data_IF_146932502401
#
_entry.id   IF_146932502401
#
_cell.length_a   1.000
_cell.length_b   1.000
_cell.length_c   1.000
_cell.angle_alpha   90.00
_cell.angle_beta   90.00
_cell.angle_gamma   90.00
#
_symmetry.space_group_name_H-M   'P 1'
#
loop_
_entity.id
_entity.type
_entity.pdbx_description
1 polymer ?
#
# COMPACT_ATOMS: atom_id res chain seq x y z
N UNK A 1 -7.63 9.49 -10.66
CA UNK A 1 -6.93 10.18 -11.78
C UNK A 1 -5.79 8.73 -12.19
N UNK A 2 -6.25 8.57 -13.37
CA UNK A 2 -5.68 7.41 -14.29
C UNK A 2 -4.46 7.47 -14.56
N UNK A 3 -3.29 7.02 -13.64
CA UNK A 3 -1.90 7.20 -13.56
C UNK A 3 -1.47 6.64 -15.19
N UNK A 4 -0.95 6.94 -16.03
CA UNK A 4 0.21 6.85 -17.09
C UNK A 4 1.32 6.35 -16.86
N UNK A 5 2.09 5.10 -18.08
CA UNK A 5 2.76 4.41 -17.59
C UNK A 5 4.00 5.10 -17.37
N UNK A 6 3.95 6.20 -17.68
CA UNK A 6 5.58 7.01 -17.73
C UNK A 6 5.52 7.65 -16.15
N UNK A 7 4.52 7.78 -15.49
CA UNK A 7 4.41 8.14 -14.26
C UNK A 7 4.60 7.43 -13.51
N UNK A 8 3.80 5.83 -13.78
CA UNK A 8 4.17 4.19 -13.07
C UNK A 8 5.48 3.97 -12.90
N UNK A 9 5.97 4.17 -14.24
CA UNK A 9 7.69 3.76 -14.54
C UNK A 9 8.36 4.77 -13.67
N UNK A 10 8.49 5.94 -13.60
CA UNK A 10 9.12 6.32 -12.46
C UNK A 10 8.74 6.32 -11.33
N UNK A 11 7.29 6.14 -10.49
CA UNK A 11 6.89 5.92 -9.35
C UNK A 11 8.19 4.35 -8.76
N UNK A 12 8.27 3.61 -9.94
CA UNK A 12 8.87 2.36 -9.98
C UNK A 12 10.85 2.54 -9.54
N UNK A 13 11.00 3.13 -9.78
CA UNK A 13 12.41 3.61 -10.55
C UNK A 13 12.92 3.01 -11.82
N UNK A 14 12.46 2.19 -12.04
CA UNK A 14 12.79 1.26 -13.25
C UNK A 14 12.71 1.77 -14.88
N UNK A 15 14.35 1.75 -15.45
CA UNK A 15 14.80 1.96 -16.63
C UNK A 15 13.77 0.60 -17.74
N UNK A 16 13.53 1.38 -19.27
CA UNK A 16 12.98 0.74 -19.84
C UNK A 16 13.42 -0.73 -19.84
N UNK A 17 14.63 -0.88 -19.87
CA UNK A 17 15.50 -2.83 -20.22
C UNK A 17 14.61 -3.31 -19.00
N UNK A 18 14.85 -2.49 -17.47
CA UNK A 18 14.60 -3.19 -16.31
C UNK A 18 12.72 -3.66 -16.41
N UNK A 19 12.31 -2.86 -17.18
CA UNK A 19 10.53 -3.26 -16.89
C UNK A 19 10.00 -4.29 -18.42
N UNK A 20 11.20 -4.33 -19.35
CA UNK A 20 10.78 -5.16 -19.89
C UNK A 20 11.40 -6.64 -19.86
N UNK A 21 12.32 -6.68 -18.85
CA UNK A 21 12.80 -7.80 -18.55
C UNK A 21 12.29 -8.17 -17.28
N UNK A 22 11.34 -7.50 -16.45
CA UNK A 22 11.22 -8.13 -14.99
C UNK A 22 9.46 -8.47 -15.44
N UNK A 23 8.81 -7.48 -16.47
CA UNK A 23 7.40 -8.50 -16.72
C UNK A 23 7.22 -9.37 -17.71
N UNK A 24 8.41 -9.62 -18.67
CA UNK A 24 8.41 -10.50 -19.48
C UNK A 24 8.08 -10.15 -20.69
N UNK A 25 8.22 -8.53 -20.74
CA UNK A 25 7.42 -7.90 -22.00
C UNK A 25 8.62 -7.99 -23.26
N UNK A 26 8.54 -8.31 -24.56
CA UNK A 26 9.39 -7.78 -25.81
C UNK A 26 9.85 -6.04 -25.45
N UNK A 27 10.66 -5.64 -25.90
CA UNK A 27 11.40 -3.96 -25.70
C UNK A 27 10.83 -3.17 -26.21
N UNK A 28 10.09 -3.93 -27.96
CA UNK A 28 9.04 -3.12 -28.42
C UNK A 28 7.72 -2.99 -27.80
N UNK A 29 7.15 -3.57 -27.03
CA UNK A 29 5.54 -3.17 -26.15
C UNK A 29 6.19 -2.18 -25.35
N UNK A 30 7.38 -1.86 -24.73
CA UNK A 30 7.49 -1.42 -23.14
C UNK A 30 7.91 0.13 -24.27
N UNK A 31 8.88 0.09 -24.95
CA UNK A 31 8.81 1.04 -26.63
C UNK A 31 7.62 2.07 -27.18
N UNK A 32 6.36 0.93 -27.15
CA UNK A 32 5.74 1.25 -27.96
C UNK A 32 4.56 2.41 -26.65
N UNK A 33 4.80 1.31 -25.34
CA UNK A 33 3.82 2.10 -23.63
C UNK A 33 4.37 3.04 -23.66
N UNK A 34 5.81 3.05 -23.58
CA UNK A 34 6.41 5.19 -23.30
C UNK A 34 6.03 6.14 -24.29
N UNK A 35 6.19 5.72 -25.71
CA UNK A 35 5.64 6.42 -26.59
C UNK A 35 4.28 7.29 -26.07
N UNK A 36 3.26 6.16 -26.21
CA UNK A 36 2.34 6.01 -25.80
C UNK A 36 1.24 6.82 -24.85
N UNK A 37 2.39 7.02 -23.75
CA UNK A 37 2.38 6.51 -22.72
C UNK A 37 0.52 6.20 -21.94
N UNK A 38 0.61 5.09 -22.46
CA UNK A 38 -0.42 4.34 -22.28
C UNK A 38 -0.19 2.50 -21.85
N UNK A 39 -0.50 2.19 -21.13
CA UNK A 39 -0.32 0.34 -21.05
C UNK A 39 -1.46 0.14 -20.37
N UNK A 40 -2.03 -1.34 -20.36
CA UNK A 40 -3.12 -2.28 -19.82
C UNK A 40 -2.68 -1.73 -18.19
N UNK A 41 -3.99 -1.72 -17.46
CA UNK A 41 -4.05 -1.55 -16.12
C UNK A 41 -3.19 -2.19 -15.50
N UNK A 42 -3.21 -3.71 -15.70
CA UNK A 42 -2.24 -4.41 -14.51
C UNK A 42 -1.23 -4.00 -14.74
N UNK A 43 -0.13 -3.36 -16.12
CA UNK A 43 1.11 -3.43 -15.98
C UNK A 43 1.11 -1.68 -15.02
N UNK A 44 0.37 -0.78 -15.19
CA UNK A 44 0.14 0.65 -14.73
C UNK A 44 0.05 -0.32 -13.09
N UNK A 45 -0.66 -1.41 -12.29
CA UNK A 45 -0.69 -1.64 -11.41
C UNK A 45 0.42 -2.37 -10.59
N UNK A 46 1.02 -3.32 -11.21
CA UNK A 46 2.09 -3.62 -10.99
C UNK A 46 3.25 -2.98 -11.09
N UNK A 47 3.69 -1.73 -11.72
CA UNK A 47 4.49 -0.61 -11.70
C UNK A 47 4.18 0.13 -9.93
N UNK A 48 3.55 0.69 -10.36
CA UNK A 48 3.26 1.26 -8.73
C UNK A 48 3.21 0.40 -7.53
N UNK A 49 2.70 -1.10 -7.58
CA UNK A 49 3.17 -1.74 -6.31
C UNK A 49 4.69 -2.22 -6.18
N UNK A 50 5.28 -2.11 -7.38
CA UNK A 50 7.03 -2.02 -7.40
C UNK A 50 7.66 -0.72 -6.68
N UNK A 51 6.99 0.80 -7.01
CA UNK A 51 7.07 1.68 -6.93
C UNK A 51 6.87 2.41 -4.75
N UNK A 52 6.17 1.30 -4.57
CA UNK A 52 5.71 0.59 -2.98
C UNK A 52 4.72 1.70 -3.16
N UNK A 53 3.59 1.99 -4.13
CA UNK A 53 2.07 2.87 -3.81
C UNK A 53 1.11 2.26 -3.99
N UNK A 54 0.66 1.65 -3.30
CA UNK A 54 -0.54 0.50 -3.54
C UNK A 54 -2.22 1.65 -4.05
N UNK A 55 -1.98 0.65 -5.19
CA UNK A 55 -3.24 1.37 -6.44
C UNK A 55 -4.94 -0.05 -6.07
N UNK A 56 -5.68 0.89 -6.27
CA UNK A 56 -7.17 0.36 -6.20
C UNK A 56 -7.13 -0.83 -6.80
N UNK A 57 -7.10 -1.87 -6.27
CA UNK A 57 -7.07 -3.53 -6.69
C UNK A 57 -8.31 -3.66 -6.75
N UNK A 58 -9.52 -3.69 -5.73
CA UNK A 58 -10.51 -3.75 -5.60
C UNK A 58 -11.90 -3.92 -5.01
N UNK A 59 -12.73 -4.15 -4.37
CA UNK A 59 -14.00 -3.89 -3.86
C UNK A 59 -13.84 -3.63 -2.00
N UNK A 60 -12.87 -4.76 -2.04
CA UNK A 60 -12.37 -5.06 -0.57
C UNK A 60 -11.37 -4.36 0.44
N UNK A 61 -11.23 -4.07 1.48
CA UNK A 61 -10.31 -3.27 1.85
C UNK A 61 -8.71 -3.52 1.50
N UNK A 62 -8.66 -2.63 0.89
CA UNK A 62 -6.98 -2.58 0.15
C UNK A 62 -6.46 -1.43 0.90
N UNK A 63 -5.37 -1.66 1.22
CA UNK A 63 -4.59 -0.25 1.86
C UNK A 63 -4.41 0.75 0.66
N UNK A 64 -5.48 1.04 0.08
CA UNK A 64 -5.68 2.36 -1.02
C UNK A 64 -4.85 3.46 -0.15
N UNK A 65 -3.92 4.17 -1.03
CA UNK A 65 -3.15 5.51 -0.60
C UNK A 65 -2.17 5.26 0.27
N UNK A 66 -1.87 3.94 1.23
CA UNK A 66 -0.77 3.59 1.79
C UNK A 66 0.66 3.61 0.67
N UNK A 67 1.34 3.58 1.06
CA UNK A 67 2.86 2.92 0.74
C UNK A 67 3.98 2.57 1.10
N UNK A 68 4.80 1.71 0.86
CA UNK A 68 6.08 1.31 1.31
C UNK A 68 7.34 2.03 0.46
N UNK A 69 8.29 1.86 1.54
CA UNK A 69 9.28 2.97 1.28
C UNK A 69 10.13 3.28 2.36
N UNK A 70 11.40 2.85 1.87
CA UNK A 70 12.63 3.71 3.40
C UNK A 70 12.41 2.37 4.49
N UNK A 71 11.60 1.28 4.22
CA UNK A 71 11.42 0.26 5.07
C UNK A 71 10.55 0.44 6.12
N UNK A 72 9.77 1.54 5.37
CA UNK A 72 8.42 1.61 6.34
C UNK A 72 7.22 1.36 5.60
N UNK A 73 6.14 1.26 6.21
CA UNK A 73 4.74 1.50 5.87
C UNK A 73 4.27 2.54 6.21
N UNK A 74 3.71 3.50 5.02
CA UNK A 74 3.04 4.73 5.32
C UNK A 74 1.86 4.85 5.18
N UNK A 75 1.24 5.63 6.29
CA UNK A 75 -0.06 6.05 5.41
C UNK A 75 -0.47 7.08 4.88
N UNK A 76 -1.76 7.40 4.42
CA UNK A 76 -2.25 8.55 3.27
C UNK A 76 -2.15 9.61 4.15
N UNK A 77 -2.05 9.83 5.17
CA UNK A 77 -1.78 11.30 6.15
C UNK A 77 -0.32 11.55 6.32
N UNK A 78 0.41 10.51 6.66
CA UNK A 78 1.77 10.84 6.40
C UNK A 78 2.77 10.26 7.36
N UNK A 79 1.77 9.71 8.29
CA UNK A 79 2.34 8.68 9.25
C UNK A 79 3.14 7.51 8.63
N UNK A 80 4.40 7.55 9.23
CA UNK A 80 5.54 5.97 9.37
C UNK A 80 5.07 4.82 10.30
N UNK A 81 4.98 3.93 9.84
CA UNK A 81 4.97 2.19 10.52
C UNK A 81 6.44 1.54 10.13
N UNK A 82 6.47 0.57 11.29
CA UNK A 82 7.59 -0.37 11.23
C UNK A 82 6.60 -1.67 11.79
N UNK A 83 7.12 -2.76 11.47
CA UNK A 83 6.13 -3.98 11.50
C UNK A 83 6.31 -4.16 12.98
N UNK A 84 6.92 -3.81 13.97
CA UNK A 84 7.44 -3.60 15.25
C UNK A 84 5.76 -2.65 16.07
N UNK A 85 5.72 -1.56 15.36
CA UNK A 85 4.89 -0.25 16.16
C UNK A 85 3.46 -0.84 15.71
N UNK A 86 3.36 -1.97 14.58
CA UNK A 86 2.04 -1.93 13.83
C UNK A 86 1.81 -3.13 15.07
N UNK A 87 2.73 -3.98 15.54
CA UNK A 87 1.90 -4.98 16.55
C UNK A 87 1.90 -4.66 17.64
N UNK A 88 2.32 -3.83 18.14
CA UNK A 88 2.69 -2.77 19.44
C UNK A 88 1.29 -2.17 19.45
N UNK A 89 0.63 -1.44 18.26
CA UNK A 89 -1.04 -0.72 17.96
C UNK A 89 -1.59 -2.20 18.39
N UNK A 90 -1.42 -2.56 17.76
CA UNK A 90 -2.64 -3.78 17.65
C UNK A 90 -2.82 -4.56 19.15
N UNK A 91 -1.67 -5.06 20.16
CA UNK A 91 -1.88 -5.48 21.02
C UNK A 91 -2.10 -4.55 22.46
N UNK A 92 -1.55 -2.87 21.86
CA UNK A 92 -2.27 -1.98 23.13
C UNK A 92 -3.94 -1.76 22.61
N UNK A 93 -4.00 -1.78 21.53
CA UNK A 93 -5.94 -1.99 20.96
C UNK A 93 -6.34 -3.05 21.91
N UNK A 94 -6.29 -4.23 21.73
CA UNK A 94 -7.16 -5.24 23.07
C UNK A 94 -6.84 -5.21 24.26
N UNK A 95 -5.09 -4.83 24.75
CA UNK A 95 -5.74 -4.58 26.77
C UNK A 95 -6.10 -3.42 26.85
N UNK A 96 -6.49 -2.17 25.63
CA UNK A 96 -7.69 -1.24 26.29
C UNK A 96 -9.29 -1.88 25.80
N UNK A 97 -9.59 -2.33 24.97
CA UNK A 97 -10.51 -3.07 24.63
C UNK A 97 -10.50 -4.21 26.74
N UNK A 98 -9.98 -4.91 26.83
CA UNK A 98 -10.56 -5.87 27.67
C UNK A 98 -10.47 -4.78 29.33
N UNK A 99 -9.92 -3.87 29.40
CA UNK A 99 -9.62 -2.81 30.21
C UNK A 99 -11.25 -2.03 30.22
N UNK A 100 -11.66 -1.87 29.30
CA UNK A 100 -12.78 -1.15 29.03
C UNK A 100 -13.96 -1.74 29.50
N UNK A 101 -13.99 -3.51 29.44
CA UNK A 101 -14.86 -4.33 29.77
C UNK A 101 -14.79 -4.86 30.94
N UNK A 102 -13.62 -4.83 31.80
CA UNK A 102 -13.49 -4.89 33.10
C UNK A 102 -14.14 -3.70 33.92
N UNK A 103 -13.88 -2.56 33.79
CA UNK A 103 -14.18 -1.52 34.23
C UNK A 103 -15.85 -1.20 34.06
N UNK A 104 -16.25 -1.67 32.96
CA UNK A 104 -17.94 -1.60 33.12
C UNK A 104 -18.29 -2.97 33.92
N UNK A 105 -17.79 -4.06 33.91
CA UNK A 105 -17.99 -4.99 35.51
C UNK A 105 -18.07 -4.34 36.56
N UNK A 106 -17.18 -3.90 36.86
CA UNK A 106 -16.59 -3.13 38.27
C UNK A 106 -17.44 -1.77 38.38
N UNK A 107 -17.99 -1.36 37.71
CA UNK A 107 -18.79 -0.17 37.93
C UNK A 107 -20.62 -1.05 38.43
N UNK A 108 -20.94 -2.28 37.43
CA UNK A 108 -21.87 -2.52 38.00
C UNK A 108 -21.84 -3.31 39.01
N UNK A 109 -20.90 -3.86 39.76
CA UNK A 109 -20.86 -4.52 41.04
C UNK A 109 -21.04 -3.16 42.34
N UNK A 110 -19.84 -2.37 41.80
CA UNK A 110 -20.54 -1.21 42.78
C UNK A 110 -21.62 -0.56 42.75
N UNK A 111 -22.63 -0.84 42.27
CA UNK A 111 -23.59 0.43 42.31
C UNK A 111 -25.21 -0.95 42.81
N UNK A 112 -24.54 -2.02 42.79
CA UNK A 112 -25.36 -3.05 43.49
C UNK A 112 -25.13 -3.10 45.24
#
# INVERSE_FOLDING_TARGET
MKKTFRQARYAARMTKKQVAEYLELSPRTVARYEQTNCAPKVIIECLLLLGGKMPTIGRRHCFEGWSFGNGFLWSPSGEKFTSGEILALHINQQLVDELYRENMILRKTKKK
#
